data_IF_949406230338
#
_entry.id   IF_949406230338
#
_cell.length_a   1.000
_cell.length_b   1.000
_cell.length_c   1.000
_cell.angle_alpha   90.00
_cell.angle_beta   90.00
_cell.angle_gamma   90.00
#
_symmetry.space_group_name_H-M   'P 1'
#
loop_
_entity.id
_entity.type
_entity.pdbx_description
1 polymer ?
#
# COMPACT_ATOMS: atom_id res chain seq x y z
N UNK A 1 -13.09 0.11 9.89
CA UNK A 1 -12.11 0.70 10.17
C UNK A 1 -11.93 1.82 9.51
N UNK A 2 -11.54 3.05 10.11
CA UNK A 2 -11.15 4.18 9.21
C UNK A 2 -9.83 4.64 8.75
N UNK A 3 -9.84 4.15 7.49
CA UNK A 3 -8.25 4.63 7.36
C UNK A 3 -7.44 5.20 6.98
N UNK A 4 -6.46 6.12 7.45
CA UNK A 4 -5.74 7.33 6.97
C UNK A 4 -5.10 7.74 5.60
N UNK A 5 -5.41 8.74 5.11
CA UNK A 5 -4.71 9.30 3.26
C UNK A 5 -3.92 8.92 3.46
N UNK A 6 -2.76 8.97 4.36
CA UNK A 6 -1.34 8.65 4.63
C UNK A 6 -1.06 6.63 3.78
N UNK A 7 -1.61 5.71 4.88
CA UNK A 7 -2.03 4.67 4.28
C UNK A 7 -2.04 4.36 3.04
N UNK A 8 -3.25 5.07 2.35
CA UNK A 8 -3.90 5.00 1.07
C UNK A 8 -3.07 5.36 0.41
N UNK A 9 -2.28 6.53 0.38
CA UNK A 9 -0.99 7.21 -0.71
C UNK A 9 0.08 6.08 -0.46
N UNK A 10 0.33 5.20 0.63
CA UNK A 10 1.75 4.77 0.38
C UNK A 10 1.06 3.50 -0.20
N UNK A 11 0.11 3.01 0.03
CA UNK A 11 -0.59 1.94 -1.19
C UNK A 11 -0.55 2.14 -2.38
N UNK A 12 -0.95 3.26 -2.81
CA UNK A 12 -1.11 3.59 -4.04
C UNK A 12 0.18 3.81 -4.85
N UNK A 13 1.83 4.43 -3.85
CA UNK A 13 2.92 4.32 -4.36
C UNK A 13 3.64 3.24 -4.83
N UNK A 14 3.31 1.89 -3.99
CA UNK A 14 3.98 0.78 -3.71
C UNK A 14 2.92 0.38 -5.26
N UNK A 15 1.77 0.26 -5.50
CA UNK A 15 0.99 -0.08 -6.98
C UNK A 15 1.36 0.51 -8.04
N UNK A 16 2.05 2.42 -7.61
CA UNK A 16 2.33 2.31 -9.42
C UNK A 16 3.72 1.55 -9.16
N UNK A 17 4.40 2.15 -8.06
CA UNK A 17 5.87 1.50 -8.29
C UNK A 17 6.14 0.02 -8.99
N UNK A 18 5.08 -1.50 -8.38
CA UNK A 18 4.91 -2.05 -8.99
C UNK A 18 4.56 -2.76 -10.72
N UNK A 19 3.52 -1.45 -10.83
CA UNK A 19 3.01 -1.14 -12.42
C UNK A 19 4.68 -0.97 -13.33
N UNK A 20 5.27 0.04 -12.75
CA UNK A 20 6.25 0.56 -13.45
C UNK A 20 7.78 -1.15 -13.81
N UNK A 21 7.72 -1.89 -12.79
CA UNK A 21 8.18 -3.05 -12.79
C UNK A 21 7.61 -4.33 -14.23
N UNK A 22 6.88 -4.11 -14.23
CA UNK A 22 6.06 -4.81 -15.19
C UNK A 22 5.89 -4.15 -16.59
N UNK A 23 6.34 -2.86 -16.72
CA UNK A 23 6.09 -2.37 -17.77
C UNK A 23 7.12 -1.06 -18.32
N UNK A 24 8.27 -0.96 -17.59
CA UNK A 24 9.02 0.46 -17.84
C UNK A 24 10.28 -0.71 -18.41
N UNK A 25 10.80 -1.69 -17.90
CA UNK A 25 12.07 -2.66 -18.54
C UNK A 25 13.23 -1.81 -17.94
N UNK A 26 12.90 -0.98 -16.58
CA UNK A 26 14.16 -0.57 -15.92
C UNK A 26 14.45 -1.48 -14.79
N UNK A 27 15.75 -1.27 -15.14
CA UNK A 27 16.40 -2.79 -14.20
C UNK A 27 16.41 -2.17 -12.13
N UNK A 28 16.10 -0.47 -12.16
CA UNK A 28 15.92 -0.20 -10.97
C UNK A 28 14.32 -0.17 -10.41
N UNK A 29 13.35 -0.60 -11.65
CA UNK A 29 12.13 0.13 -11.05
C UNK A 29 11.72 -1.46 -9.89
N UNK A 30 12.51 -2.78 -9.67
CA UNK A 30 12.39 -3.49 -8.77
C UNK A 30 12.82 -3.32 -7.01
N UNK A 31 13.82 -2.37 -7.39
CA UNK A 31 14.72 -2.06 -6.06
C UNK A 31 13.79 -0.94 -5.48
N UNK A 32 13.18 0.03 -6.38
CA UNK A 32 11.98 0.90 -5.91
C UNK A 32 11.08 0.26 -5.33
N UNK A 33 10.40 -0.43 -6.03
CA UNK A 33 8.91 -1.00 -5.73
C UNK A 33 9.54 -1.78 -4.25
N UNK A 34 10.29 -2.46 -4.04
CA UNK A 34 10.54 -3.11 -3.14
C UNK A 34 10.68 -2.58 -1.57
N UNK A 35 11.41 -1.47 -1.84
CA UNK A 35 11.40 -0.15 -1.03
C UNK A 35 10.39 0.00 -0.09
N UNK A 36 8.78 0.75 -1.56
CA UNK A 36 7.44 0.94 -0.88
C UNK A 36 6.88 -0.10 -0.58
N UNK A 37 6.81 -1.33 -1.24
CA UNK A 37 6.15 -2.45 -0.66
C UNK A 37 6.95 -2.59 0.93
N UNK A 38 8.11 -2.35 1.40
CA UNK A 38 8.52 -2.63 2.63
C UNK A 38 8.23 -1.23 3.41
N UNK A 39 7.89 -0.16 2.98
CA UNK A 39 6.99 0.94 3.48
C UNK A 39 5.77 0.51 3.85
N UNK A 40 4.93 0.46 2.98
CA UNK A 40 3.69 0.17 3.20
C UNK A 40 2.98 -1.13 4.51
N UNK A 41 4.10 -2.00 4.36
CA UNK A 41 3.92 -3.14 4.96
C UNK A 41 4.15 -2.76 6.03
N UNK A 42 5.35 -1.79 6.61
CA UNK A 42 5.59 -1.22 7.92
C UNK A 42 4.22 -0.68 8.55
N UNK A 43 3.64 0.20 8.05
CA UNK A 43 2.78 1.27 7.99
C UNK A 43 1.45 0.61 8.27
N UNK A 44 1.13 -0.51 7.50
CA UNK A 44 -0.31 -1.53 8.04
C UNK A 44 0.05 -2.16 9.05
N UNK A 45 1.57 -2.40 9.28
CA UNK A 45 1.78 -3.16 10.77
C UNK A 45 1.32 -2.29 11.82
N UNK A 46 2.11 -1.27 12.06
CA UNK A 46 2.12 -0.49 13.01
C UNK A 46 0.35 0.39 13.17
N UNK A 47 0.02 0.55 12.23
CA UNK A 47 -1.91 1.06 12.34
C UNK A 47 -2.40 -0.26 12.70
N UNK A 48 -2.13 -1.19 12.46
CA UNK A 48 -2.90 -2.88 12.92
C UNK A 48 -2.70 -2.49 14.42
N UNK A 49 -1.58 -2.25 14.92
CA UNK A 49 -1.11 -2.48 16.15
C UNK A 49 -2.24 -1.66 16.99
N UNK A 50 -1.73 -0.36 16.42
CA UNK A 50 -2.10 1.16 17.29
C UNK A 50 -3.91 0.80 17.31
N UNK A 51 -4.51 0.40 16.32
CA UNK A 51 -6.41 0.43 16.36
C UNK A 51 -6.71 -1.00 17.16
N UNK A 52 -6.06 -1.93 17.37
CA UNK A 52 -5.92 -3.11 18.23
C UNK A 52 -6.95 -4.23 16.77
N UNK A 53 -6.49 -4.26 15.74
CA UNK A 53 -7.40 -4.77 14.79
C UNK A 53 -6.25 -6.09 14.25
N UNK A 54 -7.17 -6.70 13.33
CA UNK A 54 -5.95 -8.18 12.65
C UNK A 54 -5.16 -7.69 11.43
N UNK A 55 -4.28 -7.26 11.12
CA UNK A 55 -3.12 -6.69 9.88
C UNK A 55 -3.92 -7.28 8.75
N UNK A 56 -4.34 -8.58 8.65
CA UNK A 56 -4.56 -9.10 7.35
C UNK A 56 -6.33 -8.69 7.17
N UNK A 57 -6.75 -8.22 8.03
CA UNK A 57 -8.41 -6.93 7.62
C UNK A 57 -7.75 -5.68 7.45
N UNK A 58 -6.87 -5.18 8.22
CA UNK A 58 -6.68 -3.82 7.95
C UNK A 58 -6.34 -3.69 6.03
N UNK A 59 -4.70 -4.84 6.09
CA UNK A 59 -4.37 -4.67 4.68
C UNK A 59 -5.62 -5.39 3.45
N UNK A 60 -6.25 -5.78 3.74
CA UNK A 60 -7.72 -5.89 2.54
C UNK A 60 -8.37 -4.78 2.37
N UNK A 61 -8.57 -4.06 3.49
CA UNK A 61 -9.45 -2.58 3.15
C UNK A 61 -8.56 -1.29 2.69
N UNK A 62 -7.17 -1.69 2.84
CA UNK A 62 -6.40 -0.94 2.47
C UNK A 62 -5.99 -1.02 0.56
N UNK A 63 -6.01 -2.45 0.53
CA UNK A 63 -6.27 -2.55 -0.98
C UNK A 63 -7.38 -2.41 -1.63
N UNK A 64 -8.63 -2.23 -1.27
CA UNK A 64 -9.65 -2.11 -1.84
C UNK A 64 -9.75 -0.35 -1.58
N UNK A 65 -9.68 0.49 -0.57
CA UNK A 65 -10.04 1.24 -0.53
C UNK A 65 -8.35 2.26 -1.70
N UNK A 66 -7.30 2.05 -1.53
CA UNK A 66 -6.39 2.42 -2.57
C UNK A 66 -6.86 2.15 -4.42
N UNK A 67 -7.70 0.76 -4.09
CA UNK A 67 -7.48 0.66 -5.89
C UNK A 67 -9.22 0.91 -6.59
N UNK A 68 -9.65 0.87 -5.16
CA UNK A 68 -11.55 1.36 -5.37
C UNK A 68 -12.16 2.22 -5.34
N UNK A 69 -11.58 3.97 -4.96
CA UNK A 69 -11.86 4.92 -4.08
C UNK A 69 -13.36 4.91 -4.75
N UNK A 70 -14.55 5.09 -3.39
CA UNK A 70 -15.45 5.35 -3.51
C UNK A 70 -16.02 6.55 -4.68
N UNK A 71 -17.05 6.01 -5.57
CA UNK A 71 -17.69 7.12 -6.61
C UNK A 71 -18.17 7.90 -5.17
N UNK A 72 -17.86 9.52 -5.48
CA UNK A 72 -18.70 10.39 -4.54
C UNK A 72 -19.49 10.86 -5.10
#
# INVERSE_FOLDING_TARGET
>A
MELTDELIRLQQASDEAREAVFTGGDPEAWAVWRERAAEVQNAVTAYAKEIGEPRNAVEAALKKAARHPDPQ
#
